data_IF_972853970610
#
_entry.id   IF_972853970610
#
_cell.length_a   1.000
_cell.length_b   1.000
_cell.length_c   1.000
_cell.angle_alpha   90.00
_cell.angle_beta   90.00
_cell.angle_gamma   90.00
#
_symmetry.space_group_name_H-M   'P 1'
#
loop_
_entity.id
_entity.type
_entity.pdbx_description
1 polymer ?
#
# COMPACT_ATOMS: atom_id res chain seq x y z
N UNK A 1 29.96 -38.96 -4.92
CA UNK A 1 29.92 -38.33 -5.80
C UNK A 1 28.69 -37.11 -5.49
N UNK A 2 29.36 -36.16 -4.75
CA UNK A 2 28.62 -35.20 -3.28
C UNK A 2 28.79 -34.39 -3.06
N UNK A 3 29.73 -33.53 -4.21
CA UNK A 3 30.24 -32.41 -3.63
C UNK A 3 29.99 -31.17 -4.64
N UNK A 4 29.34 -31.35 -5.88
CA UNK A 4 28.64 -30.32 -7.40
C UNK A 4 27.72 -29.92 -6.95
N UNK A 5 26.63 -30.28 -6.23
CA UNK A 5 25.81 -29.57 -5.75
C UNK A 5 25.61 -28.29 -4.83
N UNK A 6 26.00 -28.21 -3.83
CA UNK A 6 26.08 -26.98 -3.01
C UNK A 6 26.97 -26.13 -3.73
N UNK A 7 27.86 -26.06 -4.75
CA UNK A 7 28.03 -25.21 -5.48
C UNK A 7 27.31 -24.30 -6.51
N UNK A 8 26.28 -24.97 -6.89
CA UNK A 8 25.47 -24.59 -8.08
C UNK A 8 24.25 -24.21 -7.39
N UNK A 9 24.18 -24.45 -5.52
CA UNK A 9 23.17 -23.40 -4.69
C UNK A 9 23.73 -22.52 -4.62
N UNK A 10 24.87 -22.21 -4.07
CA UNK A 10 25.36 -20.92 -3.50
C UNK A 10 25.26 -19.76 -4.68
N UNK A 11 25.85 -20.34 -6.01
CA UNK A 11 25.98 -19.58 -7.05
C UNK A 11 24.53 -18.60 -7.67
N UNK A 12 23.33 -20.04 -7.30
CA UNK A 12 21.95 -19.22 -7.61
C UNK A 12 21.42 -18.49 -6.55
N UNK A 13 21.81 -18.48 -5.15
CA UNK A 13 21.62 -17.68 -4.47
C UNK A 13 22.18 -16.55 -4.21
N UNK A 14 23.10 -16.47 -4.74
CA UNK A 14 24.05 -15.06 -4.87
C UNK A 14 23.52 -14.26 -5.93
N UNK A 15 23.52 -15.30 -7.23
CA UNK A 15 22.53 -14.25 -8.18
C UNK A 15 21.07 -13.82 -8.32
N UNK A 16 20.19 -14.49 -6.91
CA UNK A 16 19.16 -14.46 -6.52
C UNK A 16 19.09 -13.16 -5.73
N UNK A 17 19.92 -12.76 -4.75
CA UNK A 17 20.39 -12.02 -4.28
C UNK A 17 20.89 -10.80 -4.78
N UNK A 18 21.66 -11.42 -6.07
CA UNK A 18 21.86 -10.30 -6.65
C UNK A 18 20.98 -9.17 -7.69
N UNK A 19 20.06 -10.40 -7.99
CA UNK A 19 19.07 -9.45 -8.72
C UNK A 19 17.66 -9.14 -7.83
N UNK A 20 17.69 -9.34 -6.57
CA UNK A 20 16.29 -8.84 -5.83
C UNK A 20 17.14 -7.31 -5.42
N UNK A 21 18.99 -7.36 -4.56
CA UNK A 21 19.45 -6.30 -4.53
C UNK A 21 19.26 -4.81 -5.91
N UNK A 22 19.62 -5.75 -7.13
CA UNK A 22 19.41 -4.72 -8.19
C UNK A 22 17.96 -3.94 -8.34
N UNK A 23 16.95 -5.09 -8.27
CA UNK A 23 15.24 -4.95 -7.97
C UNK A 23 15.24 -3.32 -7.19
N UNK A 24 15.93 -3.85 -5.69
CA UNK A 24 15.78 -2.68 -5.02
C UNK A 24 16.08 -1.94 -5.16
N UNK A 25 17.35 -1.64 -5.61
CA UNK A 25 17.96 -0.58 -5.68
C UNK A 25 17.54 0.45 -7.36
N UNK A 26 16.80 -0.11 -7.99
CA UNK A 26 16.12 0.69 -8.85
C UNK A 26 14.47 1.04 -8.50
N UNK A 27 14.17 0.04 -7.48
CA UNK A 27 13.01 1.05 -6.50
C UNK A 27 13.21 1.83 -6.00
N UNK A 28 14.61 1.70 -4.95
CA UNK A 28 14.89 2.99 -4.52
C UNK A 28 15.59 4.37 -5.50
N UNK A 29 15.89 4.11 -6.71
CA UNK A 29 16.19 5.11 -7.08
C UNK A 29 15.24 5.89 -8.11
N UNK A 30 14.09 5.33 -7.89
CA UNK A 30 12.60 6.14 -8.51
C UNK A 30 12.38 7.67 -7.69
N UNK A 31 12.76 8.69 -9.00
CA UNK A 31 12.67 10.09 -8.32
C UNK A 31 11.53 10.28 -7.70
N UNK A 32 12.14 11.36 -6.67
CA UNK A 32 11.06 12.14 -6.54
C UNK A 32 9.48 12.41 -7.15
N UNK A 33 8.95 11.66 -7.05
CA UNK A 33 7.52 11.52 -7.87
C UNK A 33 6.58 13.09 -7.15
N UNK A 34 6.22 14.16 -8.18
CA UNK A 34 5.49 15.15 -7.31
C UNK A 34 3.98 14.46 -7.18
N UNK A 35 3.40 14.56 -5.94
CA UNK A 35 2.02 14.16 -5.89
C UNK A 35 1.11 14.27 -7.48
N UNK A 36 1.77 15.74 -7.78
CA UNK A 36 0.54 15.73 -9.16
C UNK A 36 1.07 15.08 -10.68
N UNK A 37 1.97 14.75 -10.27
CA UNK A 37 2.80 13.75 -11.85
C UNK A 37 2.05 12.32 -11.52
N UNK A 38 2.47 11.89 -10.43
CA UNK A 38 1.82 10.50 -10.12
C UNK A 38 0.37 10.18 -9.73
N UNK A 39 -0.58 11.33 -10.03
CA UNK A 39 -2.15 11.18 -10.08
C UNK A 39 -2.42 11.15 -11.77
N UNK A 40 -1.21 12.15 -12.23
CA UNK A 40 -1.49 12.61 -13.86
C UNK A 40 -1.37 11.17 -15.15
N UNK A 41 -0.14 10.25 -14.13
CA UNK A 41 -0.02 9.54 -14.95
C UNK A 41 -0.50 8.01 -14.18
N UNK A 42 -2.01 7.95 -15.20
CA UNK A 42 -2.89 6.46 -14.32
C UNK A 42 -2.37 5.35 -14.66
N UNK A 43 -0.83 4.66 -15.53
CA UNK A 43 -0.06 3.84 -15.30
C UNK A 43 1.33 3.96 -14.23
N UNK A 44 1.78 4.79 -14.01
CA UNK A 44 2.75 5.38 -13.29
C UNK A 44 2.19 4.94 -11.77
N UNK A 45 0.85 5.26 -11.52
CA UNK A 45 0.24 4.52 -10.06
C UNK A 45 0.03 3.60 -10.21
N UNK A 46 -0.59 2.61 -11.43
CA UNK A 46 -0.38 1.17 -11.19
C UNK A 46 1.14 0.68 -10.82
N UNK A 47 1.80 1.31 -11.82
CA UNK A 47 3.64 0.12 -11.65
C UNK A 47 3.76 0.75 -9.82
N UNK A 48 3.69 2.36 -9.18
CA UNK A 48 3.54 2.20 -7.93
C UNK A 48 3.18 1.14 -6.73
N UNK A 49 1.94 1.51 -7.30
CA UNK A 49 1.00 0.62 -6.17
C UNK A 49 1.36 -1.16 -6.35
N UNK A 50 1.47 -1.55 -7.38
CA UNK A 50 1.95 -3.25 -7.36
C UNK A 50 3.24 -2.97 -7.01
N UNK A 51 4.07 -2.15 -6.79
CA UNK A 51 5.55 -2.22 -6.15
C UNK A 51 5.54 -2.03 -4.76
N UNK A 52 4.60 -1.70 -3.90
CA UNK A 52 4.14 -1.44 -2.27
C UNK A 52 4.27 -2.87 -2.01
N UNK A 53 3.26 -3.78 -2.22
CA UNK A 53 3.08 -4.98 -2.32
C UNK A 53 4.35 -5.99 -2.40
N UNK A 54 5.55 -5.83 -3.50
CA UNK A 54 6.64 -6.46 -3.60
C UNK A 54 7.41 -5.77 -2.46
N UNK A 55 7.83 -4.95 -2.06
CA UNK A 55 8.81 -4.09 -1.24
C UNK A 55 8.67 -4.69 0.21
N UNK A 56 7.40 -5.06 0.77
CA UNK A 56 6.85 -5.23 1.96
C UNK A 56 6.55 -6.51 2.16
N UNK A 57 6.10 -7.68 0.90
CA UNK A 57 5.90 -9.26 1.29
C UNK A 57 6.80 -9.86 0.74
N UNK A 58 7.62 -9.35 -0.35
CA UNK A 58 8.28 -10.50 -1.45
C UNK A 58 7.37 -11.46 -2.55
N UNK A 59 5.96 -10.92 -1.98
CA UNK A 59 4.80 -11.75 -3.11
C UNK A 59 3.96 -10.79 -3.31
N UNK A 60 3.19 -11.49 -4.31
CA UNK A 60 2.15 -10.81 -4.57
C UNK A 60 0.51 -11.22 -4.25
N UNK A 61 -0.25 -11.48 -3.05
CA UNK A 61 -1.21 -12.36 -2.95
C UNK A 61 -2.33 -11.90 -3.55
N UNK A 62 -3.12 -12.46 -3.83
CA UNK A 62 -4.07 -12.23 -5.06
C UNK A 62 -5.25 -11.33 -4.74
N UNK A 63 -5.44 -11.67 -3.46
CA UNK A 63 -6.27 -10.50 -2.52
C UNK A 63 -5.90 -9.46 -2.40
N UNK A 64 -4.30 -9.11 -2.67
CA UNK A 64 -3.78 -7.75 -2.35
C UNK A 64 -3.94 -6.99 -3.77
N UNK A 65 -3.35 -7.79 -5.01
CA UNK A 65 -3.85 -7.49 -6.24
C UNK A 65 -5.32 -7.10 -6.75
N UNK A 66 -6.02 -7.75 -5.83
CA UNK A 66 -7.86 -6.61 -6.48
C UNK A 66 -7.84 -5.88 -5.15
N UNK A 67 -6.92 -5.43 -4.49
CA UNK A 67 -7.63 -4.37 -3.56
C UNK A 67 -6.56 -3.24 -4.04
N UNK A 68 -5.70 -3.28 -4.74
CA UNK A 68 -4.97 -2.34 -5.02
C UNK A 68 -5.76 -1.65 -6.69
N UNK A 69 -6.28 -2.96 -7.32
CA UNK A 69 -7.18 -2.49 -8.63
C UNK A 69 -8.26 -1.69 -7.79
N UNK A 70 -9.40 -2.35 -6.94
CA UNK A 70 -9.92 -1.47 -6.58
C UNK A 70 -9.90 -0.02 -6.04
N UNK A 71 -8.85 -0.19 -5.16
CA UNK A 71 -8.19 1.37 -4.53
C UNK A 71 -8.03 2.27 -5.46
N UNK A 72 -7.35 1.85 -7.04
CA UNK A 72 -6.48 2.69 -8.08
C UNK A 72 -8.67 3.30 -8.45
N UNK A 73 -9.12 2.44 -9.16
CA UNK A 73 -10.94 3.03 -9.25
C UNK A 73 -11.15 3.81 -8.47
N UNK A 74 -11.31 3.62 -6.81
CA UNK A 74 -11.22 4.26 -5.90
C UNK A 74 -11.16 5.72 -5.87
N UNK A 75 -10.27 6.06 -6.31
CA UNK A 75 -8.89 7.40 -6.12
C UNK A 75 -9.02 7.87 -7.10
N UNK A 76 -8.92 7.24 -8.81
CA UNK A 76 -9.48 7.97 -9.87
C UNK A 76 -10.74 7.98 -9.89
N UNK A 77 -11.65 7.78 -9.74
CA UNK A 77 -12.94 8.34 -9.13
C UNK A 77 -12.93 9.75 -8.26
N UNK A 78 -12.15 9.62 -7.25
CA UNK A 78 -11.88 10.53 -6.26
C UNK A 78 -11.55 11.60 -7.31
N UNK A 79 -10.31 11.69 -7.61
CA UNK A 79 -9.81 12.77 -8.43
C UNK A 79 -10.84 13.62 -9.89
N UNK A 80 -11.13 12.79 -10.12
CA UNK A 80 -12.43 13.29 -11.56
C UNK A 80 -13.30 13.66 -10.80
N UNK A 81 -13.98 13.23 -9.54
CA UNK A 81 -14.97 13.85 -8.99
C UNK A 81 -14.43 15.27 -8.21
N UNK A 82 -13.42 15.51 -7.40
CA UNK A 82 -13.07 16.55 -6.39
C UNK A 82 -11.66 17.21 -6.59
N UNK A 83 -11.07 16.41 -7.87
CA UNK A 83 -9.73 17.61 -8.65
C UNK A 83 -9.08 16.42 -6.89
N UNK A 84 -7.36 16.94 -7.51
CA UNK A 84 -6.34 16.23 -7.52
C UNK A 84 -5.83 16.80 -5.74
N UNK A 85 -6.43 17.89 -5.02
CA UNK A 85 -5.92 18.32 -4.18
C UNK A 85 -7.00 17.72 -2.89
N UNK A 86 -8.05 17.69 -3.26
CA UNK A 86 -8.97 17.06 -2.22
C UNK A 86 -8.56 15.61 -1.92
N UNK A 87 -8.58 14.54 -3.12
CA UNK A 87 -7.60 13.52 -3.55
C UNK A 87 -6.58 13.02 -2.53
N UNK A 88 -5.28 13.96 -2.78
CA UNK A 88 -4.45 14.10 -1.56
C UNK A 88 -4.86 14.63 -0.23
N UNK A 89 -5.32 15.22 0.37
CA UNK A 89 -6.01 15.32 1.94
C UNK A 89 -7.47 14.36 2.22
N UNK A 90 -7.66 14.05 1.43
CA UNK A 90 -8.49 12.23 1.78
C UNK A 90 -7.65 11.30 2.33
N UNK A 91 -6.86 10.83 1.26
CA UNK A 91 -5.48 9.56 1.29
C UNK A 91 -5.36 10.15 2.61
N UNK A 92 -4.50 11.37 2.98
CA UNK A 92 -3.92 12.00 4.00
C UNK A 92 -4.54 11.66 5.51
N UNK A 93 -5.75 11.75 5.54
CA UNK A 93 -6.82 11.63 6.10
C UNK A 93 -7.17 10.35 6.57
N UNK A 94 -6.69 9.35 5.87
CA UNK A 94 -7.27 7.92 5.70
C UNK A 94 -6.14 7.32 6.58
N UNK A 95 -4.72 7.56 6.23
CA UNK A 95 -3.35 7.17 6.80
C UNK A 95 -4.05 8.07 8.32
N UNK A 96 -4.50 8.97 8.65
CA UNK A 96 -4.23 9.30 10.35
C UNK A 96 -5.51 8.07 10.73
N UNK A 97 -6.54 7.72 10.16
CA UNK A 97 -8.12 7.06 10.77
C UNK A 97 -7.19 5.97 10.97
N UNK A 98 -6.69 5.26 9.54
CA UNK A 98 -6.09 3.96 10.16
C UNK A 98 -5.26 3.79 11.34
N UNK A 99 -4.20 4.95 11.28
CA UNK A 99 -3.39 5.06 12.50
C UNK A 99 -3.52 4.69 13.92
N UNK A 100 -4.90 5.65 14.15
CA UNK A 100 -5.55 5.99 15.01
C UNK A 100 -6.33 4.83 15.71
N UNK A 101 -7.12 3.98 14.60
CA UNK A 101 -7.62 2.48 14.67
C UNK A 101 -6.78 1.46 15.26
N UNK A 102 -5.29 1.40 14.66
CA UNK A 102 -4.50 0.73 15.19
C UNK A 102 -3.77 0.83 16.09
N UNK A 103 -3.73 2.03 17.01
CA UNK A 103 -3.34 2.53 18.27
C UNK A 103 -4.18 2.49 19.50
N UNK A 104 -5.77 2.18 18.57
CA UNK A 104 -6.65 2.03 19.89
C UNK A 104 -7.24 3.51 20.18
N UNK A 105 -6.80 4.74 19.67
CA UNK A 105 -7.30 5.82 20.23
C UNK A 105 -8.51 6.72 18.95
N UNK A 106 -8.88 5.40 18.73
CA UNK A 106 -10.60 6.09 17.65
C UNK A 106 -11.54 6.66 18.61
N UNK A 107 -11.89 8.07 18.42
CA UNK A 107 -13.08 8.80 18.69
C UNK A 107 -13.78 9.13 17.72
N UNK A 108 -14.89 9.37 17.65
CA UNK A 108 -15.83 9.78 17.36
C UNK A 108 -15.77 10.93 16.64
N UNK A 109 -15.78 12.09 17.95
CA UNK A 109 -15.62 13.44 17.76
C UNK A 109 -14.98 14.08 17.40
N UNK A 110 -13.62 13.53 16.68
CA UNK A 110 -12.51 13.93 16.34
C UNK A 110 -12.74 14.72 15.36
N UNK A 111 -11.90 16.13 15.52
CA UNK A 111 -11.79 16.63 14.11
C UNK A 111 -11.27 15.93 12.70
N UNK A 112 -11.82 16.27 11.78
CA UNK A 112 -11.28 15.35 10.56
C UNK A 112 -10.73 16.68 9.41
N UNK A 113 -10.05 16.79 9.32
CA UNK A 113 -9.68 17.97 8.07
C UNK A 113 -10.66 17.74 6.65
N UNK A 114 -10.85 16.82 6.46
CA UNK A 114 -11.71 16.14 5.09
C UNK A 114 -12.69 14.99 5.45
N UNK A 115 -13.93 15.44 4.83
CA UNK A 115 -14.88 13.84 5.13
C UNK A 115 -14.39 12.77 4.87
N UNK A 116 -14.02 11.57 5.61
CA UNK A 116 -13.79 10.37 5.24
C UNK A 116 -14.59 9.57 5.04
N UNK A 117 -15.30 8.53 4.52
CA UNK A 117 -16.03 7.67 4.64
C UNK A 117 -15.54 6.56 5.98
N UNK A 118 -15.99 6.53 7.72
CA UNK A 118 -15.14 5.53 8.50
C UNK A 118 -16.27 3.94 8.58
N UNK A 119 -15.70 3.13 8.93
CA UNK A 119 -16.55 2.09 9.79
C UNK A 119 -17.03 3.12 11.13
N UNK A 120 -18.08 2.30 12.05
CA UNK A 120 -18.24 2.84 13.53
C UNK A 120 -17.22 2.50 14.05
N UNK A 121 -16.02 1.77 14.31
CA UNK A 121 -14.78 1.74 14.18
C UNK A 121 -13.86 2.76 14.03
N UNK A 122 -13.77 3.32 13.14
CA UNK A 122 -12.58 4.06 12.63
C UNK A 122 -11.67 4.11 11.75
N UNK A 123 -11.97 2.79 10.84
CA UNK A 123 -11.35 1.65 9.45
C UNK A 123 -12.12 2.83 8.61
N UNK A 124 -11.19 3.38 7.62
CA UNK A 124 -11.35 3.83 6.12
C UNK A 124 -12.39 2.60 5.30
N UNK A 125 -13.84 3.44 4.65
CA UNK A 125 -14.31 2.18 3.91
C UNK A 125 -13.68 1.92 2.48
N UNK A 126 -12.97 2.69 2.28
CA UNK A 126 -12.02 2.69 0.93
C UNK A 126 -11.22 0.96 0.80
N UNK A 127 -10.97 0.75 2.50
CA UNK A 127 -10.53 -0.88 2.05
C UNK A 127 -11.59 -1.82 1.88
N UNK A 128 -11.40 -2.36 1.07
CA UNK A 128 -12.97 -3.38 1.00
C UNK A 128 -13.18 -4.60 2.31
N UNK A 129 -14.75 -4.41 2.17
CA UNK A 129 -15.10 -5.04 3.56
C UNK A 129 -14.37 -6.42 3.98
N UNK A 130 -14.21 -7.68 3.12
CA UNK A 130 -13.59 -8.83 3.22
C UNK A 130 -11.82 -8.20 4.25
N UNK A 131 -11.28 -7.07 3.50
CA UNK A 131 -10.07 -6.89 4.25
C UNK A 131 -10.40 -6.48 5.70
N UNK A 132 -10.97 -5.59 5.52
CA UNK A 132 -11.42 -5.23 7.02
C UNK A 132 -11.75 -5.93 7.81
N UNK A 133 -12.13 -7.09 8.20
CA UNK A 133 -12.47 -8.04 8.76
C UNK A 133 -10.98 -8.97 9.12
N UNK A 134 -9.99 -8.88 8.44
CA UNK A 134 -8.68 -9.03 8.74
C UNK A 134 -7.87 -8.30 9.46
N UNK A 135 -7.94 -7.04 9.11
CA UNK A 135 -7.26 -5.90 10.13
C UNK A 135 -8.09 -5.96 11.62
N UNK A 136 -9.65 -6.33 11.44
CA UNK A 136 -9.97 -6.03 12.77
C UNK A 136 -9.95 -7.95 13.66
N UNK A 137 -8.85 -8.57 13.08
CA UNK A 137 -8.60 -9.73 13.87
C UNK A 137 -7.14 -9.55 14.28
N UNK A 138 -6.54 -8.78 13.96
CA UNK A 138 -5.17 -8.25 14.42
C UNK A 138 -4.34 -9.35 14.63
N UNK A 139 -4.32 -10.52 13.23
CA UNK A 139 -3.35 -11.11 13.31
C UNK A 139 -2.08 -11.04 12.54
N UNK A 140 -0.71 -11.48 12.36
CA UNK A 140 0.09 -11.21 11.52
C UNK A 140 -0.42 -10.49 9.86
N UNK A 141 -1.63 -11.33 9.82
CA UNK A 141 -1.83 -10.58 7.72
C UNK A 141 -2.60 -9.58 8.06
N UNK A 142 -3.36 -9.03 9.50
CA UNK A 142 -3.91 -7.91 9.53
C UNK A 142 -3.16 -6.89 9.60
N UNK A 143 -1.75 -6.58 10.20
CA UNK A 143 -0.69 -6.02 10.48
C UNK A 143 -0.20 -6.03 9.00
N UNK A 144 0.10 -7.13 8.29
CA UNK A 144 1.03 -6.69 7.10
C UNK A 144 -0.38 -6.06 5.93
N UNK A 145 -1.83 -6.02 6.07
CA UNK A 145 -2.54 -5.23 5.51
C UNK A 145 -2.58 -3.70 5.59
N UNK A 146 -2.48 -3.56 7.23
CA UNK A 146 -2.33 -2.02 7.80
C UNK A 146 -1.13 -1.48 6.81
N UNK A 147 0.34 -2.23 6.88
CA UNK A 147 1.22 -1.79 6.37
C UNK A 147 1.08 -1.44 4.75
N UNK A 148 0.55 -2.33 4.11
CA UNK A 148 0.10 -2.44 2.54
C UNK A 148 -0.97 -0.88 2.15
N UNK A 149 -2.01 -0.48 3.33
CA UNK A 149 -2.57 0.54 3.21
C UNK A 149 -1.99 1.51 3.79
N UNK A 150 -1.26 1.50 4.70
CA UNK A 150 -0.36 2.91 5.35
C UNK A 150 0.85 3.26 4.04
N UNK A 151 0.96 2.27 3.17
CA UNK A 151 2.36 2.55 2.30
C UNK A 151 1.18 3.21 1.13
N UNK A 152 -0.01 2.75 0.55
CA UNK A 152 -0.70 3.40 -0.26
C UNK A 152 -1.37 4.88 -0.28
N UNK A 153 -2.04 5.06 0.78
CA UNK A 153 -2.37 6.21 1.41
C UNK A 153 -1.58 7.07 1.82
N UNK A 154 -0.48 6.39 1.84
CA UNK A 154 1.10 7.54 2.42
C UNK A 154 1.92 7.86 0.89
N UNK A 155 1.36 7.35 -0.27
CA UNK A 155 1.84 7.54 -1.77
C UNK A 155 1.66 9.35 -1.02
N UNK A 156 0.22 9.97 -0.70
CA UNK A 156 -0.30 11.43 -0.66
C UNK A 156 0.81 12.43 0.16
N UNK A 157 1.98 12.34 -0.01
CA UNK A 157 2.95 12.96 0.67
C UNK A 157 4.17 13.91 -0.55
#
# INVERSE_FOLDING_TARGET
MMVFYDVSIKKNYNTIIKRIMHFFSAVERTQKFSWRGLFEQTRQLKGLLFRVPLVVSMSMHKEVALAGCDFIKTVVKLKRRSGFLYTALYLKQCTVSLQRYYAGCYSKNDTMSVPVSLTRCGIPKIIPAVLRKHVRAKPDHGDYLVRIYLSWFGLSK
#
